data_IF_979334982512
#
_entry.id   IF_979334982512
#
_cell.length_a   1.000
_cell.length_b   1.000
_cell.length_c   1.000
_cell.angle_alpha   90.00
_cell.angle_beta   90.00
_cell.angle_gamma   90.00
#
_symmetry.space_group_name_H-M   'P 1'
#
loop_
_entity.id
_entity.type
_entity.pdbx_description
1 polymer ?
#
# COMPACT_ATOMS: atom_id res chain seq x y z
N UNK A 1 8.03 -3.51 15.46
CA UNK A 1 7.22 -2.70 15.08
C UNK A 1 6.02 -3.66 14.70
N UNK A 2 6.06 -4.31 13.37
CA UNK A 2 4.52 -4.26 12.34
C UNK A 2 4.10 -6.10 13.47
N UNK A 3 5.05 -6.58 14.47
CA UNK A 3 4.78 -7.72 14.62
C UNK A 3 3.99 -7.69 16.14
N UNK A 4 4.30 -6.23 16.55
CA UNK A 4 3.33 -5.43 17.69
C UNK A 4 2.19 -4.99 17.02
N UNK A 5 2.00 -4.69 16.04
CA UNK A 5 1.08 -3.88 15.60
C UNK A 5 -0.11 -4.55 15.38
N UNK A 6 -0.10 -5.94 15.13
CA UNK A 6 -0.94 -6.75 14.56
C UNK A 6 -1.18 -7.65 16.08
N UNK A 7 -2.11 -7.69 16.89
CA UNK A 7 -2.73 -8.31 17.85
C UNK A 7 -3.59 -9.08 17.14
N UNK A 8 -3.71 -9.33 16.34
CA UNK A 8 -4.40 -10.80 15.43
C UNK A 8 -3.45 -11.59 15.10
N UNK A 9 -2.19 -11.85 15.27
CA UNK A 9 -1.15 -12.43 14.40
C UNK A 9 -0.41 -11.51 13.52
N UNK A 10 0.26 -12.24 13.18
CA UNK A 10 1.67 -11.71 11.81
C UNK A 10 0.44 -11.84 10.92
N UNK A 11 1.30 -10.73 9.76
CA UNK A 11 0.31 -11.06 8.59
C UNK A 11 0.29 -11.90 7.59
N UNK A 12 -0.53 -12.81 7.11
CA UNK A 12 -1.05 -14.00 5.96
C UNK A 12 -0.91 -13.77 4.80
N UNK A 13 -0.60 -12.34 4.19
CA UNK A 13 -0.57 -11.78 2.84
C UNK A 13 0.15 -10.42 3.05
N UNK A 14 0.80 -10.19 1.56
CA UNK A 14 1.28 -8.92 1.00
C UNK A 14 0.75 -8.30 0.09
N UNK A 15 0.71 -7.65 -0.23
CA UNK A 15 0.49 -6.44 -1.30
C UNK A 15 1.55 -5.26 -1.49
N UNK A 16 2.33 -5.57 -2.48
CA UNK A 16 2.85 -4.46 -2.82
C UNK A 16 2.76 -3.67 -4.09
N UNK A 17 2.53 -2.23 -3.68
CA UNK A 17 2.65 -1.10 -4.94
C UNK A 17 3.90 -0.40 -5.28
N UNK A 18 4.35 -0.39 -6.28
CA UNK A 18 5.15 1.02 -6.26
C UNK A 18 6.70 0.34 -5.80
N UNK A 19 6.96 -0.60 -6.39
CA UNK A 19 8.47 -1.32 -6.39
C UNK A 19 9.70 -0.63 -6.84
N UNK A 20 8.71 0.24 -8.44
CA UNK A 20 10.17 0.87 -9.38
C UNK A 20 10.64 -0.23 -10.41
N UNK A 21 11.51 0.46 -11.47
CA UNK A 21 12.31 -0.87 -11.92
C UNK A 21 13.94 -0.79 -10.98
N UNK A 22 13.57 -2.00 -10.44
CA UNK A 22 15.00 -2.24 -9.26
C UNK A 22 16.21 -3.09 -9.96
N UNK A 23 15.83 -3.11 -11.17
CA UNK A 23 16.90 -3.78 -12.28
C UNK A 23 18.25 -2.14 -12.84
N UNK A 24 17.55 -1.45 -12.88
CA UNK A 24 18.42 -0.16 -13.11
C UNK A 24 18.27 1.30 -12.08
N UNK A 25 17.56 1.07 -11.06
CA UNK A 25 17.23 1.82 -9.95
C UNK A 25 18.15 1.06 -8.86
N UNK A 26 18.67 1.86 -7.39
CA UNK A 26 19.51 1.61 -6.92
C UNK A 26 18.50 1.61 -5.35
N UNK A 27 17.66 2.67 -5.61
CA UNK A 27 16.57 2.75 -4.42
C UNK A 27 15.53 1.67 -4.72
N UNK A 28 14.62 1.56 -5.86
CA UNK A 28 13.98 0.48 -6.46
C UNK A 28 14.38 -0.75 -5.99
N UNK A 29 15.95 -1.22 -5.70
CA UNK A 29 16.45 -2.48 -5.65
C UNK A 29 16.48 -2.62 -4.39
N UNK A 30 17.00 -1.49 -3.46
CA UNK A 30 17.13 -1.63 -1.48
C UNK A 30 15.21 -1.86 -0.99
N UNK A 31 14.49 -1.26 -1.45
CA UNK A 31 12.97 -1.64 -1.55
C UNK A 31 12.50 -3.08 -1.64
N UNK A 32 12.99 -3.54 -3.03
CA UNK A 32 13.08 -5.23 -3.09
C UNK A 32 13.44 -5.43 -2.22
N UNK A 33 14.85 -5.64 -2.15
CA UNK A 33 15.74 -5.80 -0.55
C UNK A 33 14.71 -6.27 0.65
N UNK A 34 14.15 -5.29 0.98
CA UNK A 34 13.74 -4.66 1.77
C UNK A 34 12.61 -5.50 2.33
N UNK A 35 11.59 -5.65 0.88
CA UNK A 35 9.95 -6.25 1.15
C UNK A 35 10.30 -7.65 1.27
N UNK A 36 11.60 -8.57 0.54
CA UNK A 36 11.91 -9.68 0.82
C UNK A 36 12.40 -10.32 2.09
N UNK A 37 13.43 -9.51 2.87
CA UNK A 37 13.56 -9.51 4.26
C UNK A 37 12.46 -9.14 5.03
N UNK A 38 11.08 -8.37 4.96
CA UNK A 38 10.17 -7.98 5.59
C UNK A 38 9.05 -9.72 5.31
N UNK A 39 8.93 -10.09 4.48
CA UNK A 39 8.39 -11.40 4.24
C UNK A 39 8.49 -12.23 4.66
N UNK A 40 9.86 -13.04 5.08
CA UNK A 40 10.81 -13.77 5.78
C UNK A 40 10.90 -13.73 6.82
N UNK A 41 10.89 -12.48 7.83
CA UNK A 41 10.89 -12.10 8.91
C UNK A 41 9.32 -12.01 9.68
N UNK A 42 8.25 -11.87 8.99
CA UNK A 42 6.82 -11.92 8.76
C UNK A 42 6.52 -13.12 8.87
N UNK A 43 7.17 -14.28 8.25
CA UNK A 43 6.43 -15.82 7.90
C UNK A 43 5.73 -15.82 6.56
N UNK A 44 5.25 -14.46 6.13
CA UNK A 44 4.91 -14.93 4.55
C UNK A 44 5.45 -15.07 3.35
N UNK A 45 4.78 -16.30 3.11
CA UNK A 45 5.49 -17.15 1.89
C UNK A 45 5.64 -16.22 0.83
N UNK A 46 6.43 -16.28 -0.08
CA UNK A 46 6.43 -15.44 -1.54
C UNK A 46 5.38 -15.22 -2.07
N UNK A 47 4.90 -16.72 -2.09
CA UNK A 47 3.40 -17.07 -3.33
C UNK A 47 2.23 -16.69 -2.30
N UNK A 48 2.59 -15.46 -1.71
CA UNK A 48 1.33 -14.76 -0.45
C UNK A 48 1.18 -13.17 -0.58
N UNK A 49 2.51 -12.98 -1.33
CA UNK A 49 3.10 -11.73 -1.71
C UNK A 49 2.59 -11.47 -3.60
N UNK A 50 1.79 -10.47 -3.08
CA UNK A 50 0.79 -9.91 -4.58
C UNK A 50 2.25 -8.33 -4.91
N UNK A 51 2.63 -8.44 -6.38
CA UNK A 51 3.12 -6.88 -6.81
C UNK A 51 2.81 -6.41 -7.72
N UNK A 52 2.73 -5.35 -7.70
CA UNK A 52 2.32 -4.46 -8.91
C UNK A 52 3.02 -2.84 -9.18
N UNK A 53 3.50 -2.86 -10.39
CA UNK A 53 3.92 -1.24 -10.64
C UNK A 53 3.93 -1.52 -12.20
N UNK A 54 3.42 -0.69 -12.65
CA UNK A 54 2.97 0.28 -14.01
C UNK A 54 4.28 0.09 -14.91
N UNK A 55 5.65 0.46 -14.27
CA UNK A 55 6.82 1.04 -14.31
C UNK A 55 7.97 -0.53 -14.66
N UNK A 56 7.26 -1.64 -14.21
CA UNK A 56 7.94 -2.58 -14.57
C UNK A 56 8.09 -3.08 -15.61
N UNK A 57 9.52 -3.77 -16.43
CA UNK A 57 9.80 -4.21 -17.71
C UNK A 57 9.27 -5.46 -17.59
N UNK A 58 9.57 -6.56 -18.46
CA UNK A 58 9.35 -7.83 -18.82
C UNK A 58 10.45 -8.54 -17.71
N UNK A 59 11.89 -7.90 -17.88
CA UNK A 59 12.93 -8.18 -17.35
C UNK A 59 12.51 -8.37 -15.14
N UNK A 60 11.82 -7.14 -15.00
CA UNK A 60 11.08 -7.05 -13.22
C UNK A 60 10.43 -8.61 -13.40
N UNK A 61 9.21 -8.21 -14.46
CA UNK A 61 8.34 -9.90 -14.32
C UNK A 61 9.16 -10.83 -13.78
N UNK A 62 9.58 -11.09 -14.89
CA UNK A 62 10.43 -12.71 -14.54
C UNK A 62 10.87 -13.06 -13.53
N UNK A 63 12.16 -12.01 -13.07
CA UNK A 63 12.75 -11.88 -11.67
C UNK A 63 11.78 -11.78 -10.87
N UNK A 64 10.68 -11.58 -10.55
CA UNK A 64 9.61 -11.32 -9.48
C UNK A 64 9.26 -12.53 -9.41
N UNK A 65 9.05 -13.34 -10.58
CA UNK A 65 8.11 -15.12 -10.98
C UNK A 65 9.28 -15.89 -10.56
N UNK A 66 10.71 -15.65 -10.59
CA UNK A 66 11.49 -16.49 -9.83
C UNK A 66 12.08 -15.89 -8.24
N UNK A 67 11.81 -15.33 -7.72
CA UNK A 67 11.70 -15.11 -6.03
C UNK A 67 10.28 -15.40 -5.82
N UNK A 68 9.21 -16.07 -6.78
CA UNK A 68 8.36 -17.13 -6.06
C UNK A 68 6.93 -15.98 -5.64
N UNK A 69 7.42 -14.66 -5.96
CA UNK A 69 5.78 -13.26 -5.69
C UNK A 69 4.95 -13.56 -6.69
N UNK A 70 3.92 -13.11 -6.81
CA UNK A 70 2.76 -12.90 -7.53
C UNK A 70 2.52 -11.89 -8.40
N UNK A 71 2.18 -11.59 -9.71
CA UNK A 71 2.23 -10.28 -10.20
C UNK A 71 0.52 -10.11 -9.88
N UNK A 72 0.13 -9.35 -9.94
CA UNK A 72 -1.34 -8.52 -10.14
C UNK A 72 -1.44 -8.30 -11.43
N UNK A 73 -2.65 -9.17 -11.84
CA UNK A 73 -2.75 -8.92 -13.21
C UNK A 73 -3.45 -7.64 -13.60
N UNK A 74 -4.09 -7.39 -12.83
CA UNK A 74 -4.37 -5.78 -13.23
C UNK A 74 -3.95 -4.64 -12.10
N UNK A 75 -4.06 -3.09 -13.14
CA UNK A 75 -4.04 -2.14 -12.20
C UNK A 75 -5.15 -1.98 -11.47
N UNK A 76 -5.26 -2.26 -10.04
CA UNK A 76 -6.29 -1.97 -9.44
C UNK A 76 -6.10 -0.95 -8.99
N UNK A 77 -5.68 0.39 -8.59
CA UNK A 77 -5.36 1.71 -8.34
C UNK A 77 -4.97 1.85 -6.69
N UNK A 78 -4.44 0.81 -6.59
CA UNK A 78 -4.64 0.48 -4.76
C UNK A 78 -5.95 0.00 -4.09
N UNK A 79 -6.56 0.01 -4.59
CA UNK A 79 -8.22 -0.75 -4.05
C UNK A 79 -8.76 -1.92 -3.77
N UNK A 80 -7.11 -2.72 -3.24
CA UNK A 80 -6.87 -4.06 -2.90
C UNK A 80 -8.05 -4.36 -1.80
N UNK A 81 -9.09 -5.07 -1.54
CA UNK A 81 -9.95 -5.60 -0.18
C UNK A 81 -8.78 -6.12 0.50
N UNK A 82 -8.82 -6.24 1.60
CA UNK A 82 -8.40 -7.05 2.91
C UNK A 82 -9.39 -8.33 2.77
N UNK A 83 -8.97 -9.45 2.83
CA UNK A 83 -10.09 -10.75 3.04
C UNK A 83 -10.29 -11.06 5.10
N UNK A 84 -10.20 -12.09 5.47
CA UNK A 84 -10.04 -12.27 6.25
C UNK A 84 -9.05 -12.62 7.67
N UNK A 85 -7.76 -12.35 6.95
CA UNK A 85 -6.45 -12.53 7.29
C UNK A 85 -6.09 -10.98 7.51
N UNK A 86 -5.39 -10.66 8.24
CA UNK A 86 -4.51 -9.43 8.37
C UNK A 86 -3.66 -9.63 6.94
N UNK A 87 -3.57 -8.28 6.56
CA UNK A 87 -2.74 -8.27 5.11
C UNK A 87 -1.62 -7.10 5.52
N UNK A 88 -0.07 -6.66 4.98
CA UNK A 88 0.53 -6.53 4.84
C UNK A 88 0.36 -5.17 3.27
N UNK A 89 0.49 -4.14 3.46
CA UNK A 89 0.46 -3.18 2.14
C UNK A 89 1.83 -2.93 2.44
N UNK A 90 3.32 -2.95 1.44
CA UNK A 90 4.33 -2.12 0.93
C UNK A 90 3.99 -1.60 0.24
N UNK A 91 4.52 -0.35 0.04
CA UNK A 91 3.84 1.09 -0.71
C UNK A 91 4.74 1.90 -0.38
N UNK A 92 5.92 1.82 -0.63
CA UNK A 92 7.24 3.13 0.12
C UNK A 92 7.17 3.89 -1.26
N UNK A 93 7.09 5.09 -1.25
CA UNK A 93 7.10 6.05 -2.12
C UNK A 93 5.82 6.08 -3.20
N UNK A 94 4.79 5.75 -2.63
CA UNK A 94 3.80 5.41 -3.52
C UNK A 94 2.80 7.01 -3.57
N UNK A 95 2.03 7.29 -4.38
CA UNK A 95 1.40 8.43 -4.81
C UNK A 95 0.08 8.57 -3.38
N UNK A 96 -0.21 9.58 -3.06
CA UNK A 96 -1.23 9.52 -1.77
C UNK A 96 -2.40 9.35 -2.14
N UNK A 97 -3.13 9.53 -3.55
CA UNK A 97 -4.26 8.50 -3.72
C UNK A 97 -4.61 7.21 -3.99
N UNK A 98 -3.01 6.43 -3.85
CA UNK A 98 -3.18 4.85 -3.80
C UNK A 98 -3.69 4.30 -2.10
N UNK A 99 -2.89 5.10 -1.39
CA UNK A 99 -3.38 5.29 -0.15
C UNK A 99 -5.07 5.80 0.73
N UNK A 100 -5.37 6.45 -0.13
CA UNK A 100 -6.70 6.77 -0.16
C UNK A 100 -7.73 6.04 -0.78
N UNK A 101 -7.42 5.11 -2.05
CA UNK A 101 -7.62 4.31 -2.65
C UNK A 101 -8.12 2.76 -1.90
N UNK A 102 -6.67 2.51 -0.54
CA UNK A 102 -6.71 1.30 0.16
C UNK A 102 -7.30 1.22 1.45
N UNK A 103 -7.71 2.79 1.57
CA UNK A 103 -8.28 3.02 3.04
C UNK A 103 -10.35 3.42 2.64
N UNK A 104 -10.37 3.79 1.36
CA UNK A 104 -11.81 3.46 0.91
C UNK A 104 -12.01 2.08 1.00
N UNK A 105 -11.36 1.65 0.02
CA UNK A 105 -11.61 0.03 -0.36
C UNK A 105 -11.57 -0.86 0.49
N UNK A 106 -11.25 -0.59 1.86
CA UNK A 106 -11.49 -0.92 2.78
C UNK A 106 -11.97 -0.09 4.31
N UNK A 107 -12.94 0.93 3.87
CA UNK A 107 -13.81 1.71 4.89
C UNK A 107 -14.61 1.39 5.87
N UNK A 108 -14.41 0.15 6.68
CA UNK A 108 -14.90 -0.29 7.90
C UNK A 108 -14.52 -1.01 9.37
N UNK A 109 -14.41 -0.41 10.52
CA UNK A 109 -13.20 -0.59 11.53
C UNK A 109 -12.87 -2.09 11.47
N UNK A 110 -13.14 -3.39 10.89
CA UNK A 110 -13.03 -4.63 10.74
C UNK A 110 -12.02 -4.92 9.58
N UNK A 111 -12.52 -4.42 8.72
CA UNK A 111 -11.88 -4.31 7.51
C UNK A 111 -10.23 -3.43 7.75
N UNK A 112 -10.79 -2.25 8.40
CA UNK A 112 -9.06 -1.70 8.70
C UNK A 112 -8.31 -1.65 9.89
N UNK A 113 -8.78 -2.86 10.78
CA UNK A 113 -8.19 -3.23 11.73
C UNK A 113 -7.42 -4.20 11.33
N UNK A 114 -7.43 -4.77 10.19
CA UNK A 114 -6.47 -6.12 9.52
C UNK A 114 -5.51 -5.45 8.49
N UNK A 115 -5.49 -4.07 7.96
CA UNK A 115 -4.54 -3.17 7.04
C UNK A 115 -3.40 -2.92 7.72
N UNK A 116 -2.28 -3.24 7.65
CA UNK A 116 -0.67 -2.58 8.03
C UNK A 116 -0.42 -2.58 6.90
N UNK A 117 0.45 -1.20 6.74
CA UNK A 117 0.86 -0.17 5.66
C UNK A 117 2.77 -0.46 6.41
N UNK A 118 2.96 -0.33 5.47
CA UNK A 118 4.70 0.20 5.19
C UNK A 118 4.90 1.17 4.82
N UNK A 119 4.68 2.25 4.36
CA UNK A 119 4.80 3.47 3.20
C UNK A 119 4.75 4.79 3.49
N UNK A 120 4.67 5.75 3.27
CA UNK A 120 4.52 7.01 3.21
C UNK A 120 4.03 7.57 5.07
N UNK A 121 4.67 8.66 5.70
CA UNK A 121 4.36 9.17 6.71
C UNK A 121 2.58 9.88 6.95
N UNK A 122 1.26 9.12 6.89
CA UNK A 122 0.54 10.50 7.29
C UNK A 122 0.35 11.20 8.33
N UNK A 123 0.97 10.91 9.03
CA UNK A 123 1.42 12.44 9.83
C UNK A 123 1.91 13.46 8.81
N UNK A 124 3.17 13.06 8.23
CA UNK A 124 3.94 14.01 7.07
C UNK A 124 3.09 14.41 5.73
N UNK A 125 1.91 13.30 5.25
CA UNK A 125 1.23 14.05 4.80
C UNK A 125 0.24 14.65 4.79
N UNK A 126 -0.08 15.04 6.18
CA UNK A 126 -1.21 16.19 6.88
C UNK A 126 -0.06 17.36 7.20
N UNK A 127 1.25 17.14 7.00
CA UNK A 127 2.09 18.43 7.91
C UNK A 127 2.01 19.03 6.48
N UNK A 128 2.40 18.15 5.43
CA UNK A 128 2.73 18.97 4.38
C UNK A 128 1.82 19.35 2.86
N UNK A 129 0.30 19.21 3.30
CA UNK A 129 -0.37 19.26 2.70
C UNK A 129 -1.48 20.65 3.44
N UNK A 130 -1.95 21.06 2.63
CA UNK A 130 -3.18 22.70 3.00
C UNK A 130 -4.27 21.36 3.55
N UNK A 131 -4.46 21.59 4.84
CA UNK A 131 -5.81 21.27 5.23
C UNK A 131 -7.59 20.99 4.99
N UNK A 132 -7.73 22.04 3.40
CA UNK A 132 -8.47 22.19 2.59
C UNK A 132 -8.23 20.72 1.60
N UNK A 133 -7.25 20.72 0.68
CA UNK A 133 -6.67 19.77 0.57
C UNK A 133 -6.80 18.58 0.48
N UNK A 134 -6.17 18.23 1.37
CA UNK A 134 -6.38 17.13 2.25
C UNK A 134 -7.61 16.41 2.11
N UNK A 135 -8.81 17.18 3.20
CA UNK A 135 -9.68 16.86 3.20
C UNK A 135 -10.98 16.66 2.10
N UNK A 136 -10.36 17.64 0.83
CA UNK A 136 -11.40 17.66 -0.65
C UNK A 136 -10.37 15.86 -1.67
N UNK A 137 -9.47 15.71 -1.52
CA UNK A 137 -8.88 14.79 -2.52
C UNK A 137 -8.20 13.95 -1.69
N UNK A 138 -8.12 13.60 -0.34
CA UNK A 138 -7.34 12.78 0.22
C UNK A 138 -8.37 12.50 1.41
N UNK A 139 -9.55 12.78 1.62
CA UNK A 139 -10.38 12.35 2.73
C UNK A 139 -10.45 11.52 3.16
N UNK A 140 -10.35 10.66 2.81
CA UNK A 140 -10.23 9.03 3.61
C UNK A 140 -8.72 9.07 4.58
N UNK A 141 -7.71 9.40 4.10
CA UNK A 141 -6.29 9.99 4.64
C UNK A 141 -6.49 10.59 6.31
N UNK A 142 -7.40 12.23 5.38
CA UNK A 142 -7.59 13.13 6.62
C UNK A 142 -8.94 12.38 7.74
N UNK A 143 -10.02 11.65 7.64
CA UNK A 143 -10.44 11.03 8.60
C UNK A 143 -9.89 9.92 9.21
N UNK A 144 -8.93 9.12 8.67
CA UNK A 144 -8.47 8.09 9.53
C UNK A 144 -7.22 9.03 10.58
N UNK A 145 -6.65 9.34 10.57
CA UNK A 145 -5.96 9.79 11.44
C UNK A 145 -5.41 10.03 13.01
N UNK A 146 -6.59 10.15 13.13
CA UNK A 146 -7.22 9.91 14.86
C UNK A 146 -7.04 8.03 15.08
N UNK A 147 -8.06 7.41 14.15
CA UNK A 147 -7.77 6.16 14.08
C UNK A 147 -6.49 5.28 14.48
N UNK A 148 -5.66 5.87 13.38
CA UNK A 148 -4.36 5.39 13.05
C UNK A 148 -3.28 5.64 14.49
N UNK A 149 -2.71 4.91 14.50
CA UNK A 149 -1.07 4.34 15.53
C UNK A 149 0.02 4.49 13.94
N UNK A 150 0.52 5.16 14.45
CA UNK A 150 1.66 5.29 13.32
C UNK A 150 3.06 5.69 13.87
N UNK A 151 4.90 4.78 13.37
CA UNK A 151 5.63 4.69 13.95
C UNK A 151 6.97 5.00 12.58
N UNK A 152 7.49 6.07 12.48
CA UNK A 152 8.53 6.18 11.47
C UNK A 152 9.77 5.13 11.91
N UNK A 153 9.94 4.69 10.51
CA UNK A 153 11.18 3.90 9.86
C UNK A 153 12.44 4.65 10.50
N UNK A 154 13.41 3.57 11.79
CA UNK A 154 14.69 4.15 12.27
C UNK A 154 15.45 4.91 11.16
N UNK A 155 16.16 6.15 11.19
CA UNK A 155 16.65 6.75 10.53
C UNK A 155 17.98 6.15 10.14
N UNK A 156 18.42 6.22 8.91
CA UNK A 156 19.62 5.40 8.91
C UNK A 156 20.48 5.79 7.62
N UNK A 157 21.86 7.02 7.19
CA UNK A 157 22.85 7.46 6.71
C UNK A 157 22.65 6.69 5.17
N UNK A 158 23.01 5.70 5.05
CA UNK A 158 23.07 4.88 4.17
C UNK A 158 21.69 4.91 3.83
N UNK A 159 20.25 4.79 3.71
CA UNK A 159 19.27 4.57 3.53
C UNK A 159 18.36 5.81 3.29
N UNK A 160 18.70 6.81 3.85
CA UNK A 160 18.00 8.63 4.08
C UNK A 160 17.73 8.32 2.57
N UNK A 161 17.28 8.65 1.49
CA UNK A 161 17.67 8.08 -0.03
C UNK A 161 16.40 7.63 -0.28
N UNK A 162 16.16 6.38 0.41
CA UNK A 162 15.37 5.22 -0.01
C UNK A 162 14.13 5.24 0.98
N UNK A 163 14.55 5.26 1.96
CA UNK A 163 13.43 4.91 3.09
C UNK A 163 12.74 6.03 3.80
N UNK A 164 13.11 7.31 3.87
CA UNK A 164 13.08 8.71 4.11
C UNK A 164 11.66 8.80 3.92
N UNK A 165 10.92 9.49 5.56
CA UNK A 165 9.09 9.90 5.08
C UNK A 165 8.24 8.04 5.70
N UNK A 166 9.50 6.79 5.60
CA UNK A 166 8.72 5.65 5.47
C UNK A 166 8.61 5.44 7.14
N UNK A 167 6.67 5.29 7.48
CA UNK A 167 6.29 4.49 8.77
C UNK A 167 5.49 3.19 7.92
N UNK A 168 5.33 2.99 9.31
CA UNK A 168 4.57 1.44 9.46
C UNK A 168 3.52 2.10 10.23
N UNK A 169 2.01 1.76 9.70
CA UNK A 169 0.57 2.45 9.91
C UNK A 169 0.03 0.98 10.30
N UNK A 170 -0.66 1.15 11.28
CA UNK A 170 -1.99 0.39 11.33
C UNK A 170 -2.95 0.83 12.51
N UNK A 171 -4.33 0.41 12.49
CA UNK A 171 -5.55 1.26 12.92
C UNK A 171 -6.11 0.29 13.91
N UNK A 172 -5.93 0.31 15.27
CA UNK A 172 -6.42 -0.41 16.62
C UNK A 172 -7.68 -0.13 16.57
N UNK A 173 -8.65 -1.75 16.30
CA UNK A 173 -9.89 -1.60 16.84
C UNK A 173 -11.09 -0.66 17.13
N UNK A 174 -9.94 -0.23 18.37
CA UNK A 174 -10.83 0.63 19.82
C UNK A 174 -10.36 1.93 19.51
N UNK A 175 -9.24 2.41 18.81
CA UNK A 175 -9.68 3.52 18.23
C UNK A 175 -10.28 4.13 16.76
N UNK A 176 -10.38 2.98 15.93
CA UNK A 176 -11.41 2.93 14.75
C UNK A 176 -12.97 3.13 15.67
N UNK A 177 -13.33 2.75 16.76
CA UNK A 177 -14.62 2.76 17.27
C UNK A 177 -14.68 4.11 17.99
N UNK A 178 -13.55 4.57 18.60
CA UNK A 178 -13.65 6.21 19.20
C UNK A 178 -14.26 6.98 17.68
N UNK A 179 -13.95 7.07 16.64
CA UNK A 179 -14.59 7.72 15.60
C UNK A 179 -16.05 7.95 15.36
N UNK A 180 -16.28 9.01 15.07
CA UNK A 180 -17.97 9.46 14.68
C UNK A 180 -18.12 8.42 13.79
N UNK A 181 -19.76 8.32 14.20
CA UNK A 181 -20.79 7.48 13.38
C UNK A 181 -20.51 8.48 11.88
N UNK A 182 -20.78 9.27 11.47
CA UNK A 182 -20.04 10.08 10.68
C UNK A 182 -18.58 9.92 9.55
N UNK A 183 -17.69 9.24 10.22
CA UNK A 183 -16.76 9.29 9.41
C UNK A 183 -17.07 7.96 8.58
N UNK A 184 -17.93 6.99 9.06
CA UNK A 184 -18.17 5.78 8.62
C UNK A 184 -18.92 5.75 7.10
N UNK A 185 -19.77 6.77 7.49
CA UNK A 185 -21.52 6.89 6.34
C UNK A 185 -20.28 7.68 5.20
N UNK A 186 -19.33 8.00 5.19
CA UNK A 186 -18.36 8.19 3.84
C UNK A 186 -18.39 7.17 3.23
N UNK A 187 -18.51 7.07 2.00
CA UNK A 187 -18.45 6.31 1.07
C UNK A 187 -18.36 6.07 -0.75
N UNK A 188 -18.01 7.25 -0.55
CA UNK A 188 -18.01 7.97 -2.33
C UNK A 188 -16.53 7.48 -2.52
N UNK A 189 -16.45 6.85 -4.03
CA UNK A 189 -15.16 6.61 -4.64
C UNK A 189 -14.29 7.62 -4.56
N UNK A 190 -13.24 8.05 -4.63
CA UNK A 190 -12.35 9.05 -4.82
C UNK A 190 -12.33 9.09 -6.47
N UNK A 191 -12.34 10.16 -7.20
CA UNK A 191 -12.49 10.50 -8.65
C UNK A 191 -11.15 11.19 -8.61
N UNK A 192 -10.55 12.26 -7.85
CA UNK A 192 -9.54 13.53 -8.21
C UNK A 192 -9.25 14.25 -9.22
N UNK A 193 -10.80 14.52 -9.69
CA UNK A 193 -10.92 15.27 -10.80
C UNK A 193 -10.30 17.01 -10.44
N UNK A 194 -10.15 17.13 -9.64
CA UNK A 194 -9.71 18.44 -9.15
C UNK A 194 -8.04 18.29 -8.14
N UNK A 195 -7.64 17.41 -8.81
CA UNK A 195 -6.49 16.73 -8.51
C UNK A 195 -4.93 17.52 -9.39
N UNK A 196 -4.93 18.83 -9.23
CA UNK A 196 -3.48 18.72 -10.42
C UNK A 196 -2.14 17.70 -10.10
N UNK A 197 -1.78 17.54 -9.03
CA UNK A 197 -0.43 16.73 -9.07
C UNK A 197 -1.11 15.12 -8.46
N UNK A 198 -1.98 14.70 -9.31
CA UNK A 198 -2.04 13.49 -9.50
C UNK A 198 -1.09 11.99 -9.10
N UNK A 199 -0.30 11.82 -8.39
CA UNK A 199 0.48 10.81 -8.49
C UNK A 199 -0.05 9.43 -8.54
N UNK A 200 -0.94 8.98 -9.54
CA UNK A 200 -1.13 7.73 -9.88
C UNK A 200 -1.54 7.54 -11.29
N UNK A 201 -0.97 6.05 -11.92
CA UNK A 201 -1.77 5.82 -13.17
C UNK A 201 -2.95 4.92 -12.62
N UNK A 202 -3.64 5.65 -14.17
CA UNK A 202 -5.00 4.72 -14.24
C UNK A 202 -5.41 3.74 -15.01
N UNK A 203 -6.03 3.39 -14.62
CA UNK A 203 -6.60 2.01 -15.30
C UNK A 203 -7.11 2.44 -17.04
N UNK A 204 -6.85 1.99 -18.06
CA UNK A 204 -7.26 2.51 -19.50
C UNK A 204 -8.71 1.56 -19.49
N UNK A 205 -9.73 2.44 -19.61
CA UNK A 205 -11.06 2.23 -19.93
C UNK A 205 -11.14 1.68 -21.80
N UNK A 206 -10.66 -0.02 -21.58
CA UNK A 206 -10.89 -0.58 -22.91
C UNK A 206 -10.32 -1.75 -23.45
N UNK A 207 -9.02 -2.02 -22.54
CA UNK A 207 -7.93 -3.16 -22.90
C UNK A 207 -8.28 -4.45 -22.55
N UNK A 208 -8.94 -5.03 -23.40
CA UNK A 208 -8.66 -6.59 -23.09
C UNK A 208 -7.22 -6.99 -23.05
N UNK A 209 -7.22 -7.61 -22.09
CA UNK A 209 -5.77 -8.56 -21.51
C UNK A 209 -5.82 -9.38 -22.88
N UNK A 210 -4.38 -10.09 -23.56
CA UNK A 210 -4.45 -11.26 -23.86
C UNK A 210 -4.47 -12.22 -23.09
N UNK A 211 -5.38 -13.40 -23.45
CA UNK A 211 -5.53 -14.51 -22.38
C UNK A 211 -4.33 -14.95 -22.97
N UNK A 212 -3.50 -15.26 -21.69
CA UNK A 212 -2.50 -16.20 -21.48
C UNK A 212 -3.14 -17.78 -22.22
N UNK A 213 -2.53 -18.06 -23.06
CA UNK A 213 -2.66 -19.27 -23.97
C UNK A 213 -1.89 -20.43 -23.07
N UNK A 214 -2.40 -21.06 -22.30
CA UNK A 214 -2.08 -22.22 -21.43
C UNK A 214 -1.40 -23.11 -22.20
N UNK A 215 0.36 -23.12 -21.74
CA UNK A 215 0.97 -24.04 -21.35
C UNK A 215 0.67 -25.18 -21.25
N UNK A 216 0.15 -26.17 -21.61
CA UNK A 216 0.11 -27.74 -21.05
C UNK A 216 0.54 -28.67 -22.40
N UNK A 217 1.03 -30.24 -21.38
CA UNK A 217 2.21 -30.41 -21.95
C UNK A 217 2.35 -31.09 -23.38
#
# INVERSE_FOLDING_TARGET
AVRGALRAGPPRRCVSYGLGRFCSCPVARRQLALLLLLLDELGVPPGQCFVFDPAFTEQELALLGELGLRLLPENEEGKHRVGEAATLFYMIHCGKALYNNLLWSNWAPRALARVVIVGNSFRGIEERLLSRVLERDYSYIAKVLKGTEEIAFPAHPDYADTFNDTSIHWFPLEKLKELSSEVWECAEEPTYEECEDLEIIRREEGGSAPCAAALQP
#
